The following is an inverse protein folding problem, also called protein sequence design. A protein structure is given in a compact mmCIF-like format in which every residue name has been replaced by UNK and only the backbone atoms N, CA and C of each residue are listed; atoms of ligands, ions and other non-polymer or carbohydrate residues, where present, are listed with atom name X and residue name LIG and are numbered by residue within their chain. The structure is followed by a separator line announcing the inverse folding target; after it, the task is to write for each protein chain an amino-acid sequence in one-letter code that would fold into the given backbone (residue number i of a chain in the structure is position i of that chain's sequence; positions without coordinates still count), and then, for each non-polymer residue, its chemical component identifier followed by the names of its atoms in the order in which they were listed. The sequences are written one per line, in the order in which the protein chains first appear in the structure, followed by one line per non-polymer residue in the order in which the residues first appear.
data_IF_157247613924
#
_entry.id   IF_157247613924
#
_cell.length_a   1.000
_cell.length_b   1.000
_cell.length_c   1.000
_cell.angle_alpha   90.00
_cell.angle_beta   90.00
_cell.angle_gamma   90.00
#
_symmetry.space_group_name_H-M   'P 1'
#
loop_
_entity.id
_entity.type
_entity.pdbx_description
1 polymer ?
#
# COMPACT_ATOMS: atom_id res chain seq x y z
N UNK A 1 -17.51 9.65 18.19
CA UNK A 1 -17.11 9.99 16.81
C UNK A 1 -18.44 9.39 15.87
N UNK A 2 -18.82 10.26 15.47
CA UNK A 2 -19.90 10.23 14.39
C UNK A 2 -19.09 9.17 12.87
N UNK A 3 -19.82 7.57 13.03
CA UNK A 3 -19.61 6.76 11.50
C UNK A 3 -20.59 7.16 10.33
N UNK A 4 -19.79 7.30 9.50
CA UNK A 4 -20.63 7.43 8.17
C UNK A 4 -21.32 6.33 8.53
N UNK A 5 -22.71 5.90 7.65
CA UNK A 5 -23.20 5.12 7.61
C UNK A 5 -22.50 3.92 6.43
N UNK A 6 -22.96 2.73 7.29
CA UNK A 6 -22.14 1.59 6.00
C UNK A 6 -20.79 0.93 6.66
N UNK A 7 -20.12 1.88 7.44
CA UNK A 7 -18.31 1.55 7.53
C UNK A 7 -18.23 2.39 9.22
N UNK A 8 -17.24 1.25 9.37
CA UNK A 8 -16.87 1.08 10.98
C UNK A 8 -15.47 2.01 11.20
N UNK A 9 -15.01 2.94 12.22
CA UNK A 9 -13.99 3.60 12.33
C UNK A 9 -13.93 2.40 13.97
N UNK A 10 -14.17 1.56 14.28
CA UNK A 10 -13.91 0.64 15.15
C UNK A 10 -13.53 -0.83 14.67
N UNK A 11 -13.27 -0.77 13.39
CA UNK A 11 -11.95 -1.57 13.01
C UNK A 11 -11.06 -1.35 12.16
N UNK A 12 -9.92 -1.39 12.98
CA UNK A 12 -8.26 -0.37 12.84
C UNK A 12 -7.58 -1.85 12.10
N UNK A 13 -7.10 -1.37 10.81
CA UNK A 13 -6.78 -1.73 9.46
C UNK A 13 -5.07 -1.94 9.90
N UNK A 14 -4.81 -0.84 10.13
CA UNK A 14 -3.55 -0.34 9.89
C UNK A 14 -3.15 0.79 11.34
N UNK A 15 -1.51 0.50 11.54
CA UNK A 15 -1.17 1.59 12.64
C UNK A 15 0.19 2.01 11.75
N UNK A 16 0.56 3.00 12.04
CA UNK A 16 2.08 3.54 11.83
C UNK A 16 2.69 4.86 12.75
N UNK A 17 3.72 4.54 13.31
CA UNK A 17 4.21 5.83 14.46
C UNK A 17 5.34 6.21 13.25
N UNK A 18 5.16 7.64 13.24
CA UNK A 18 5.70 8.77 12.42
C UNK A 18 6.45 9.67 13.68
N UNK A 19 7.78 9.20 13.85
CA UNK A 19 8.49 9.47 14.82
C UNK A 19 8.72 11.21 14.29
N UNK A 20 8.80 12.12 13.34
CA UNK A 20 9.31 13.30 13.26
C UNK A 20 8.10 13.91 13.37
N UNK A 21 6.48 13.14 12.78
CA UNK A 21 5.48 14.30 12.97
C UNK A 21 5.35 14.43 14.46
N UNK A 22 6.08 13.04 15.43
CA UNK A 22 5.48 12.52 16.80
C UNK A 22 4.10 12.34 16.87
N UNK A 23 3.45 11.58 16.06
CA UNK A 23 2.23 10.63 15.77
C UNK A 23 1.73 9.27 15.38
N UNK A 24 0.97 8.94 16.31
CA UNK A 24 0.63 7.69 15.23
C UNK A 24 -0.22 7.70 14.73
N UNK A 25 -0.58 7.41 12.88
CA UNK A 25 -1.30 7.22 12.06
C UNK A 25 -2.61 6.11 12.29
N UNK A 26 -3.51 6.07 12.10
CA UNK A 26 -4.54 5.00 12.31
C UNK A 26 -5.69 5.18 11.47
N UNK A 27 -5.20 4.11 10.51
CA UNK A 27 -6.58 3.35 9.39
C UNK A 27 -7.41 2.49 9.73
N UNK A 28 -8.49 2.66 9.42
CA UNK A 28 -9.75 2.03 9.93
C UNK A 28 -10.53 1.87 8.54
N UNK A 29 -11.29 1.09 8.35
CA UNK A 29 -12.48 0.88 7.53
C UNK A 29 -13.19 2.01 7.30
N UNK A 30 -13.46 3.13 7.73
CA UNK A 30 -14.29 4.43 7.65
C UNK A 30 -13.71 5.66 7.19
N UNK A 31 -12.27 6.09 7.79
CA UNK A 31 -11.21 7.01 7.83
C UNK A 31 -9.92 7.03 8.21
N UNK A 32 -9.12 7.92 8.09
CA UNK A 32 -7.73 8.62 8.68
C UNK A 32 -7.94 9.10 10.10
N UNK A 33 -7.11 8.63 11.18
CA UNK A 33 -6.54 9.30 12.17
C UNK A 33 -5.06 9.87 12.50
N UNK A 34 -5.27 11.14 13.16
CA UNK A 34 -3.54 11.01 13.41
C UNK A 34 -4.40 11.18 15.17
N UNK A 35 -3.06 10.70 15.64
CA UNK A 35 -3.36 10.13 16.97
C UNK A 35 -2.28 10.99 17.29
N UNK A 36 -1.95 12.01 18.45
CA UNK A 36 -0.55 13.08 19.36
C UNK A 36 -0.66 12.42 20.78
N UNK A 37 0.41 11.45 21.10
CA UNK A 37 0.74 10.87 22.54
C UNK A 37 0.54 11.90 23.44
N UNK A 38 1.41 12.89 22.79
CA UNK A 38 2.02 13.87 24.12
C UNK A 38 0.46 14.96 24.60
N UNK A 39 -0.26 15.13 24.03
CA UNK A 39 -1.54 15.60 24.84
C UNK A 39 -2.74 14.72 24.63
N UNK A 40 -2.56 13.08 24.10
CA UNK A 40 -3.70 12.58 24.12
C UNK A 40 -4.70 12.50 22.72
N UNK A 41 -4.39 13.54 22.20
CA UNK A 41 -5.34 14.28 20.97
C UNK A 41 -5.56 13.28 19.86
N UNK A 42 -6.90 13.21 19.39
CA UNK A 42 -7.13 12.46 17.73
C UNK A 42 -7.75 13.13 17.20
N UNK A 43 -7.26 13.88 15.99
CA UNK A 43 -7.84 14.30 15.09
C UNK A 43 -8.19 12.90 13.98
N UNK A 44 -9.23 13.50 13.23
CA UNK A 44 -9.94 12.75 12.29
C UNK A 44 -9.43 13.80 10.87
N UNK A 45 -8.91 12.57 9.88
CA UNK A 45 -8.58 13.18 8.76
C UNK A 45 -9.79 12.99 7.49
N UNK A 46 -10.62 14.05 7.82
CA UNK A 46 -11.59 14.00 6.55
C UNK A 46 -11.39 14.33 4.98
N UNK A 47 -10.08 14.25 4.48
CA UNK A 47 -10.11 13.52 3.18
C UNK A 47 -9.88 12.40 2.79
N UNK A 48 -10.71 11.71 3.74
CA UNK A 48 -10.33 9.74 3.48
C UNK A 48 -11.83 9.65 4.32
N UNK A 49 -12.85 10.81 4.01
CA UNK A 49 -14.22 9.88 4.71
C UNK A 49 -14.67 9.38 3.59
N UNK A 50 -15.51 7.99 4.20
CA UNK A 50 -15.92 7.07 3.21
C UNK A 50 -15.05 5.83 2.54
N UNK A 51 -13.65 6.43 2.96
CA UNK A 51 -12.61 5.24 2.23
C UNK A 51 -11.92 4.67 3.21
N UNK A 52 -11.95 3.19 3.15
CA UNK A 52 -11.35 2.38 3.81
C UNK A 52 -10.06 2.33 3.65
N UNK A 53 -9.38 2.67 4.96
CA UNK A 53 -7.87 2.66 4.87
C UNK A 53 -7.53 1.62 5.20
N UNK A 54 -6.40 0.67 4.48
CA UNK A 54 -6.10 -0.52 4.49
C UNK A 54 -4.70 -0.84 5.48
N UNK A 55 -3.91 -0.01 4.75
CA UNK A 55 -2.21 0.14 4.95
C UNK A 55 -1.74 1.50 4.55
N UNK A 56 -0.81 2.00 5.39
CA UNK A 56 -0.23 2.71 5.86
C UNK A 56 1.43 2.94 5.68
N UNK A 57 2.18 3.29 5.11
CA UNK A 57 3.68 3.66 5.09
C UNK A 57 3.86 5.06 4.92
N UNK A 58 5.38 5.39 5.67
CA UNK A 58 6.14 6.49 5.01
C UNK A 58 6.93 6.14 3.85
N UNK A 59 7.07 7.00 2.79
CA UNK A 59 8.19 7.21 1.97
C UNK A 59 9.55 7.40 2.42
N UNK A 60 10.93 7.14 1.40
CA UNK A 60 11.78 7.64 1.74
C UNK A 60 11.99 9.21 1.77
N UNK A 61 11.14 9.87 1.37
CA UNK A 61 11.17 11.32 1.81
C UNK A 61 10.13 11.98 2.94
N UNK A 62 9.66 10.93 3.61
CA UNK A 62 8.94 10.91 4.99
C UNK A 62 7.34 11.55 4.32
N UNK A 63 6.99 10.92 3.37
CA UNK A 63 5.88 11.54 2.94
C UNK A 63 4.37 10.16 3.12
N UNK A 64 3.71 10.62 3.78
CA UNK A 64 2.63 9.66 3.99
C UNK A 64 1.96 8.66 3.41
N UNK A 65 1.75 7.20 2.61
CA UNK A 65 1.33 7.08 1.85
C UNK A 65 0.07 5.98 2.23
N UNK A 66 -0.87 6.26 2.09
CA UNK A 66 -2.68 6.11 2.36
C UNK A 66 -2.99 4.94 1.11
N UNK A 67 -2.75 3.79 1.09
CA UNK A 67 -3.45 2.33 0.90
C UNK A 67 -4.84 2.43 1.28
N UNK A 68 -5.55 2.76 -0.17
CA UNK A 68 -7.19 2.36 0.34
C UNK A 68 -8.20 1.44 -0.42
N UNK A 69 -9.28 1.29 -0.16
CA UNK A 69 -10.08 0.89 -1.62
C UNK A 69 -10.49 1.63 -2.82
N UNK A 70 -9.61 2.69 -2.63
CA UNK A 70 -10.29 3.41 -3.61
C UNK A 70 -8.99 4.09 -4.33
N UNK A 71 -8.06 3.71 -4.64
CA UNK A 71 -6.43 3.72 -4.65
C UNK A 71 -5.31 4.24 -3.61
N UNK A 72 -4.43 4.90 -3.95
CA UNK A 72 -3.29 5.27 -2.88
C UNK A 72 -3.06 6.85 -3.03
N UNK A 73 -3.24 7.21 -1.89
CA UNK A 73 -3.11 8.74 -1.34
C UNK A 73 -1.93 8.91 -1.07
N UNK A 74 -1.18 9.90 -1.63
CA UNK A 74 0.13 10.54 -1.17
C UNK A 74 0.03 12.09 -0.41
N UNK A 75 -0.05 11.74 1.22
CA UNK A 75 -0.19 13.05 2.20
C UNK A 75 0.97 13.54 2.37
N UNK A 76 1.00 14.90 2.33
CA UNK A 76 1.76 15.58 3.40
C UNK A 76 1.20 16.86 3.81
N UNK A 77 1.45 17.36 4.60
CA UNK A 77 1.32 18.71 5.47
C UNK A 77 -0.10 18.63 5.65
N UNK A 78 -0.94 18.05 6.27
CA UNK A 78 -2.14 17.67 6.64
C UNK A 78 -2.95 17.78 5.21
N UNK A 79 -2.55 17.63 3.92
CA UNK A 79 -3.33 17.88 2.16
C UNK A 79 -3.38 16.58 1.87
N UNK A 80 -4.08 15.71 1.12
CA UNK A 80 -3.87 14.74 0.16
C UNK A 80 -2.75 15.50 -1.26
N UNK A 81 -1.55 15.68 -1.64
CA UNK A 81 -0.58 15.26 -2.26
C UNK A 81 -0.89 15.22 -3.50
N UNK A 82 -1.32 14.53 -3.58
CA UNK A 82 -1.64 13.18 -5.07
C UNK A 82 -2.37 12.22 -4.65
N UNK A 83 -3.54 11.59 -5.57
CA UNK A 83 -4.52 10.69 -5.65
C UNK A 83 -4.50 9.44 -6.79
N UNK A 84 -3.50 8.58 -6.77
CA UNK A 84 -3.17 7.61 -7.73
C UNK A 84 -4.29 6.44 -7.58
N UNK A 85 -4.86 5.90 -9.16
CA UNK A 85 -6.04 4.88 -9.26
C UNK A 85 -5.53 4.22 -10.75
N UNK A 86 -6.42 3.12 -10.23
CA UNK A 86 -6.59 2.19 -11.91
C UNK A 86 -7.01 2.91 -13.04
N UNK A 87 -6.20 3.25 -14.24
CA UNK A 87 -6.85 2.77 -15.17
C UNK A 87 -6.34 2.10 -15.90
N UNK A 88 -7.38 1.55 -16.57
CA UNK A 88 -7.48 0.11 -17.78
C UNK A 88 -7.07 0.62 -18.79
N UNK A 89 -6.66 1.92 -19.34
CA UNK A 89 -6.23 2.36 -20.79
C UNK A 89 -4.76 2.90 -20.66
N UNK A 90 -4.63 3.08 -18.99
CA UNK A 90 -2.93 3.00 -19.35
C UNK A 90 -2.51 2.06 -18.33
N UNK A 91 -1.30 1.59 -18.71
CA UNK A 91 -0.67 0.49 -18.41
C UNK A 91 0.22 1.06 -17.24
N UNK A 92 0.52 2.12 -16.76
CA UNK A 92 1.69 2.86 -16.05
C UNK A 92 0.72 3.10 -14.71
N UNK A 93 -0.52 2.69 -15.06
CA UNK A 93 -1.52 3.03 -13.41
C UNK A 93 -1.58 2.10 -12.51
N UNK A 94 -2.09 2.20 -11.79
CA UNK A 94 -2.21 1.02 -10.46
C UNK A 94 -2.89 -0.49 -11.40
N UNK A 95 -2.38 -1.73 -10.73
CA UNK A 95 -3.01 -2.62 -11.11
C UNK A 95 -4.14 -3.12 -10.51
N UNK A 96 -4.62 -2.35 -9.50
CA UNK A 96 -5.91 -2.08 -9.10
C UNK A 96 -6.08 -0.95 -7.73
N UNK A 97 -7.52 -0.46 -7.96
CA UNK A 97 -7.91 0.71 -6.73
C UNK A 97 -7.47 -0.13 -5.48
N UNK A 98 -7.90 -1.15 -4.85
CA UNK A 98 -7.98 -2.07 -3.44
C UNK A 98 -6.25 -2.50 -3.57
N UNK A 99 -6.01 -1.26 -2.37
CA UNK A 99 -4.53 -1.62 -1.58
C UNK A 99 -4.29 -2.13 -0.60
N UNK A 100 -4.26 -3.44 -0.55
CA UNK A 100 -4.06 -4.04 0.58
C UNK A 100 -2.87 -3.95 1.81
N UNK A 101 -1.89 -3.81 1.23
CA UNK A 101 -0.52 -3.66 1.59
C UNK A 101 0.76 -2.40 1.02
N UNK A 102 1.50 -1.80 1.93
CA UNK A 102 2.61 -1.02 1.22
C UNK A 102 3.53 -1.39 1.70
N UNK A 103 5.04 -1.77 1.02
CA UNK A 103 6.03 -1.71 1.41
C UNK A 103 7.17 -1.00 1.05
N UNK A 104 7.74 0.54 1.47
CA UNK A 104 8.63 1.38 1.07
C UNK A 104 9.81 0.34 1.64
N UNK A 105 10.90 0.41 0.24
CA UNK A 105 12.35 -0.38 0.48
C UNK A 105 13.02 0.64 1.10
N UNK A 106 14.65 0.11 1.68
CA UNK A 106 15.61 1.46 1.91
C UNK A 106 16.36 1.54 0.29
N UNK A 107 15.71 1.26 -0.54
CA UNK A 107 16.25 1.81 -1.97
C UNK A 107 15.15 2.78 -2.64
N UNK A 108 14.61 3.19 -1.48
CA UNK A 108 13.17 3.97 -1.84
C UNK A 108 12.08 3.26 -2.91
N UNK A 109 12.40 2.21 -3.06
CA UNK A 109 10.86 1.96 -3.89
C UNK A 109 9.75 1.21 -3.15
N UNK A 110 8.55 1.75 -3.80
CA UNK A 110 7.61 1.76 -3.12
C UNK A 110 6.70 0.72 -3.43
N UNK A 111 6.33 -0.47 -2.63
CA UNK A 111 6.07 -1.83 -3.04
C UNK A 111 3.88 -2.07 -2.73
N UNK A 112 3.00 -1.92 -3.89
CA UNK A 112 2.02 -1.97 -3.63
C UNK A 112 1.18 -2.93 -3.73
N UNK A 113 0.69 -3.92 -2.99
CA UNK A 113 -0.03 -5.37 -3.24
C UNK A 113 -1.14 -5.01 -3.54
N UNK A 114 -1.88 -5.47 -4.30
CA UNK A 114 -3.53 -5.24 -4.83
C UNK A 114 -4.50 -5.98 -5.15
N UNK A 115 -5.58 -6.08 -4.56
CA UNK A 115 -6.58 -7.16 -5.17
C UNK A 115 -5.87 -7.66 -5.75
N UNK A 116 -5.83 -7.24 -7.57
CA UNK A 116 -4.94 -7.70 -8.34
C UNK A 116 -3.73 -6.94 -8.87
N UNK A 117 -2.93 -8.16 -8.41
CA UNK A 117 -1.54 -8.28 -8.51
C UNK A 117 -0.31 -7.29 -7.72
N UNK A 118 0.64 -6.74 -8.34
CA UNK A 118 1.49 -6.16 -7.45
C UNK A 118 1.80 -5.06 -8.70
N UNK A 119 2.10 -3.50 -7.66
CA UNK A 119 2.24 -2.50 -8.54
C UNK A 119 3.96 -2.11 -7.72
N UNK A 120 4.59 -1.37 -8.85
CA UNK A 120 6.11 -1.15 -7.72
C UNK A 120 6.16 0.49 -8.66
N UNK A 121 6.53 1.40 -7.63
CA UNK A 121 6.91 2.76 -8.31
C UNK A 121 8.86 3.31 -7.50
N UNK A 122 9.14 3.65 -8.23
CA UNK A 122 10.40 4.93 -7.93
C UNK A 122 10.05 5.99 -7.76
N UNK A 123 10.38 6.57 -6.33
CA UNK A 123 10.15 8.35 -6.72
C UNK A 123 10.41 8.94 -7.34
N UNK A 124 9.55 9.86 -8.20
CA UNK A 124 9.80 10.11 -9.56
C UNK A 124 10.06 9.28 -10.76
N UNK A 125 9.38 7.89 -10.77
CA UNK A 125 9.65 7.11 -11.59
C UNK A 125 8.14 6.85 -12.30
N UNK A 126 8.14 6.09 -13.03
CA UNK A 126 7.07 5.61 -13.96
C UNK A 126 6.53 4.04 -13.03
N UNK A 127 5.30 4.29 -12.61
CA UNK A 127 4.83 2.87 -12.05
C UNK A 127 4.90 1.69 -13.03
N UNK A 128 5.27 0.42 -12.63
CA UNK A 128 5.39 -0.83 -12.83
C UNK A 128 4.51 -1.73 -12.53
N UNK A 129 4.02 -2.44 -13.47
CA UNK A 129 3.21 -3.69 -12.64
C UNK A 129 4.10 -4.78 -12.83
N UNK A 130 4.03 -5.60 -11.81
CA UNK A 130 4.40 -7.10 -12.30
C UNK A 130 3.23 -7.71 -12.59
N UNK A 131 3.50 -8.54 -13.63
CA UNK A 131 2.28 -9.49 -14.37
C UNK A 131 2.40 -10.76 -13.83
N UNK A 132 1.87 -10.67 -12.65
CA UNK A 132 1.67 -11.83 -12.02
C UNK A 132 0.74 -13.36 -12.25
N UNK A 133 -0.47 -12.75 -12.91
CA UNK A 133 -0.97 -13.51 -13.66
C UNK A 133 -0.14 -14.67 -14.76
N UNK A 134 0.86 -13.64 -15.60
CA UNK A 134 1.65 -14.84 -16.34
C UNK A 134 2.95 -15.78 -15.32
N UNK A 135 3.22 -15.50 -14.27
CA UNK A 135 3.81 -15.87 -13.41
C UNK A 135 3.21 -17.45 -12.64
N UNK A 136 1.89 -16.98 -12.39
CA UNK A 136 0.96 -18.34 -11.65
C UNK A 136 0.16 -18.70 -12.71
N UNK A 137 0.73 -18.39 -14.05
CA UNK A 137 -0.65 -18.74 -14.75
C UNK A 137 -2.55 -19.28 -14.48
N UNK A 138 -3.06 -18.27 -13.62
CA UNK A 138 -4.22 -18.25 -13.45
C UNK A 138 -4.52 -17.04 -13.77
N UNK A 139 -5.80 -16.48 -14.46
CA UNK A 139 -6.63 -15.22 -14.71
C UNK A 139 -7.14 -14.54 -13.49
N UNK A 140 -7.42 -15.68 -12.30
CA UNK A 140 -7.90 -15.24 -11.03
C UNK A 140 -6.95 -14.15 -10.35
N UNK A 141 -7.89 -13.27 -9.87
CA UNK A 141 -7.04 -12.38 -8.89
C UNK A 141 -6.37 -12.62 -7.83
N UNK A 142 -4.91 -12.16 -7.64
CA UNK A 142 -4.24 -12.26 -6.72
C UNK A 142 -4.01 -11.41 -5.96
N UNK A 143 -4.52 -11.12 -4.73
CA UNK A 143 -5.03 -10.53 -3.82
C UNK A 143 -3.60 -10.88 -2.87
N UNK A 144 -2.61 -9.61 -2.48
CA UNK A 144 -1.26 -9.47 -1.64
C UNK A 144 -1.74 -8.89 -0.87
N UNK A 145 -1.57 -9.82 0.38
CA UNK A 145 -1.72 -9.18 2.03
C UNK A 145 -0.71 -8.60 2.43
N UNK A 146 0.46 -9.39 2.51
CA UNK A 146 1.57 -8.72 2.61
C UNK A 146 3.34 -8.94 1.93
N UNK A 147 4.29 -8.28 2.46
CA UNK A 147 5.33 -7.73 1.56
C UNK A 147 6.23 -8.08 2.79
N UNK A 148 7.50 -8.70 2.25
CA UNK A 148 8.78 -8.61 3.35
C UNK A 148 9.72 -8.76 2.25
N UNK A 149 10.88 -7.85 2.38
CA UNK A 149 12.08 -8.09 1.82
C UNK A 149 13.49 -8.66 2.84
N UNK A 150 13.45 -10.16 2.45
CA UNK A 150 14.59 -10.47 3.62
C UNK A 150 16.42 -9.70 3.44
N UNK A 151 16.74 -10.44 4.34
CA UNK A 151 18.10 -9.74 4.28
C UNK A 151 19.10 -9.74 3.09
N UNK A 152 18.89 -10.84 2.12
CA UNK A 152 19.49 -10.74 1.12
C UNK A 152 18.74 -9.89 -0.31
N UNK A 153 17.84 -9.33 -0.01
CA UNK A 153 17.23 -8.59 -0.95
C UNK A 153 16.40 -8.99 -1.50
N UNK A 154 15.77 -10.13 -1.19
CA UNK A 154 14.88 -10.71 -2.28
C UNK A 154 13.12 -10.33 -1.60
N UNK A 155 12.31 -9.85 -2.45
CA UNK A 155 11.03 -9.90 -1.86
C UNK A 155 10.15 -11.04 -1.99
N UNK A 156 9.29 -10.92 -1.40
CA UNK A 156 8.48 -11.59 -0.68
C UNK A 156 7.13 -11.52 -0.67
N UNK A 157 6.11 -11.85 -1.84
CA UNK A 157 4.67 -11.03 -1.37
C UNK A 157 3.44 -12.34 -0.76
N UNK A 158 2.89 -11.96 -0.14
CA UNK A 158 1.88 -13.17 0.65
C UNK A 158 0.73 -12.71 -0.09
N UNK A 159 -0.27 -14.04 -0.59
CA UNK A 159 -1.43 -13.63 -1.43
C UNK A 159 -2.54 -14.86 -1.30
N UNK A 160 -3.68 -14.42 -1.71
CA UNK A 160 -4.45 -15.80 -1.30
C UNK A 160 -4.01 -17.11 -2.65
N UNK A 161 -3.35 -17.00 -3.25
CA UNK A 161 -2.62 -17.78 -4.23
C UNK A 161 -1.18 -18.50 -3.59
N UNK A 162 -0.86 -18.08 -2.41
CA UNK A 162 0.35 -18.78 -1.98
C UNK A 162 1.31 -17.61 -2.12
N UNK A 163 2.65 -17.76 -1.98
CA UNK A 163 3.64 -16.98 -1.81
C UNK A 163 4.27 -16.74 -3.07
N UNK A 164 4.55 -15.88 -3.47
CA UNK A 164 5.74 -15.09 -4.72
C UNK A 164 6.96 -14.48 -3.97
N UNK A 165 8.08 -14.99 -4.56
CA UNK A 165 9.81 -14.50 -4.36
C UNK A 165 9.81 -13.89 -5.37
N UNK A 166 10.26 -13.10 -5.46
CA UNK A 166 10.84 -12.33 -6.46
C UNK A 166 12.25 -11.51 -6.42
N UNK A 167 12.98 -11.90 -7.28
CA UNK A 167 14.59 -11.15 -7.10
C UNK A 167 14.69 -10.44 -8.32
N UNK A 168 15.20 -9.43 -8.29
CA UNK A 168 15.75 -8.44 -9.03
C UNK A 168 16.99 -8.36 -9.27
N UNK A 169 17.29 -9.35 -10.74
CA UNK A 169 18.97 -9.10 -10.92
C UNK A 169 18.88 -8.02 -11.36
N UNK A 170 20.90 -8.07 -11.47
CA UNK A 170 21.45 -6.32 -11.79
C UNK A 170 21.07 -6.05 -13.42
N UNK A 171 20.75 -7.10 -14.39
CA UNK A 171 20.59 -6.99 -15.94
C UNK A 171 19.07 -6.56 -16.14
N UNK A 172 18.33 -6.29 -15.18
CA UNK A 172 17.15 -6.47 -15.66
C UNK A 172 16.30 -7.89 -15.47
N UNK A 173 16.80 -8.99 -15.57
CA UNK A 173 15.77 -10.07 -15.49
C UNK A 173 15.94 -10.07 -14.22
N UNK A 174 14.42 -10.26 -13.83
CA UNK A 174 13.29 -10.94 -12.76
C UNK A 174 13.67 -12.47 -12.59
N UNK A 175 14.39 -12.47 -11.56
CA UNK A 175 13.60 -14.43 -10.92
C UNK A 175 12.38 -14.55 -10.22
N UNK A 176 11.72 -14.93 -10.59
CA UNK A 176 10.34 -14.95 -9.80
C UNK A 176 9.78 -16.46 -9.87
N UNK A 177 9.40 -17.06 -8.61
CA UNK A 177 8.79 -17.95 -8.17
C UNK A 177 7.61 -17.93 -7.26
N UNK A 178 6.91 -18.98 -7.47
CA UNK A 178 5.15 -18.85 -7.02
C UNK A 178 5.39 -20.08 -6.73
N UNK A 179 5.49 -20.22 -5.23
CA UNK A 179 4.79 -21.37 -4.04
C UNK A 179 3.15 -21.43 -4.06
N UNK A 180 2.91 -22.59 -4.72
CA UNK A 180 1.21 -22.64 -4.02
C UNK A 180 1.30 -23.26 -2.88
N UNK A 181 0.16 -22.82 -2.30
CA UNK A 181 0.12 -23.25 -0.75
C UNK A 181 -1.42 -24.31 -0.62
#
# INVERSE_FOLDING_TARGET
LPVPRGRSNQFVNSLLEDTARGCIWIGTEGCLFKYTPADGHTQRIDAFHDNSVKSLALDGNGQLLVGTDNGLYVYQEDEPLLHVVHDSRNLQSLSNNIIWTIFADREHNVWLGTDYGISMFRHNSVLRHIPISQITGTGEGNQFYSMLRDTHGTYWFGGTNGLIRFTALMDGEQDVAWYKM
#
